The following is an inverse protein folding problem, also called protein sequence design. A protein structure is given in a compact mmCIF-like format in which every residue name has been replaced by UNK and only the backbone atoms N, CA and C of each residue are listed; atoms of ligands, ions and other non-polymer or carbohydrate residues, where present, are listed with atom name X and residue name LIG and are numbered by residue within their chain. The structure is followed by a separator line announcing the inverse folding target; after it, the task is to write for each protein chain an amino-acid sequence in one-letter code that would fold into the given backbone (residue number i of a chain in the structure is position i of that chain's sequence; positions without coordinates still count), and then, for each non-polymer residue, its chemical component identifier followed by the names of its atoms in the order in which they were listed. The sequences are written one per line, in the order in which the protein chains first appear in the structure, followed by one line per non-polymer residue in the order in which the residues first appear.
data_IF_408871835828
#
_entry.id   IF_408871835828
#
_cell.length_a   1.000
_cell.length_b   1.000
_cell.length_c   1.000
_cell.angle_alpha   90.00
_cell.angle_beta   90.00
_cell.angle_gamma   90.00
#
_symmetry.space_group_name_H-M   'P 1'
#
loop_
_entity.id
_entity.type
_entity.pdbx_description
1 polymer ?
#
# COMPACT_ATOMS: atom_id res chain seq x y z
N UNK A 1 -27.04 5.15 -4.83
CA UNK A 1 -25.72 6.73 -3.89
C UNK A 1 -24.67 6.22 -3.76
N UNK A 2 -23.50 6.65 -3.62
CA UNK A 2 -22.38 6.52 -3.05
C UNK A 2 -22.22 6.29 -1.65
N UNK A 3 -21.61 5.66 -1.19
CA UNK A 3 -21.02 5.13 -0.16
C UNK A 3 -19.62 5.75 0.20
N UNK A 4 -20.02 6.82 1.67
CA UNK A 4 -18.51 7.23 1.49
C UNK A 4 -18.10 6.80 3.50
N UNK A 5 -17.07 6.62 3.20
CA UNK A 5 -16.50 6.06 4.91
C UNK A 5 -15.75 7.41 5.56
N UNK A 6 -16.03 8.24 6.88
CA UNK A 6 -15.06 8.42 7.46
C UNK A 6 -14.95 8.18 9.09
N UNK A 7 -13.54 7.62 9.17
CA UNK A 7 -13.37 6.36 10.54
C UNK A 7 -12.25 7.25 11.41
N UNK A 8 -12.91 7.57 12.41
CA UNK A 8 -11.57 8.18 13.33
C UNK A 8 -10.00 7.26 13.98
N UNK A 9 -9.20 8.05 13.97
CA UNK A 9 -8.00 6.83 14.45
C UNK A 9 -7.49 7.81 14.91
N UNK A 10 -7.03 7.35 16.28
CA UNK A 10 -5.93 8.18 16.90
C UNK A 10 -5.16 8.47 16.74
N UNK A 11 -4.53 6.97 16.26
CA UNK A 11 -2.84 7.36 16.19
C UNK A 11 -3.35 6.40 14.61
N UNK A 12 -1.66 6.11 14.35
CA UNK A 12 -1.75 4.77 13.09
C UNK A 12 -1.53 3.67 13.34
N UNK A 13 -1.16 3.42 14.83
CA UNK A 13 -0.78 2.56 15.52
C UNK A 13 -2.02 1.27 15.60
N UNK A 14 -3.41 2.30 15.73
CA UNK A 14 -4.85 1.80 15.81
C UNK A 14 -5.44 1.75 14.28
N UNK A 15 -4.84 1.34 13.47
CA UNK A 15 -5.26 2.02 12.22
C UNK A 15 -6.26 0.27 11.27
N UNK A 16 -5.67 -0.62 11.87
CA UNK A 16 -6.29 -1.79 11.46
C UNK A 16 -7.48 -1.68 11.47
N UNK A 17 -8.19 -1.40 12.77
CA UNK A 17 -9.77 -1.42 12.64
C UNK A 17 -10.46 -0.65 11.57
N UNK A 18 -9.87 0.79 11.59
CA UNK A 18 -10.73 1.62 10.22
C UNK A 18 -10.62 0.89 9.17
N UNK A 19 -8.67 -0.07 8.69
CA UNK A 19 -9.19 0.07 7.37
C UNK A 19 -10.02 -1.74 6.98
N UNK A 20 -10.01 -2.57 8.40
CA UNK A 20 -11.04 -3.85 8.50
C UNK A 20 -12.05 -3.31 8.05
N UNK A 21 -13.32 -2.14 8.95
CA UNK A 21 -14.35 -1.58 8.45
C UNK A 21 -14.17 -1.20 7.05
N UNK A 22 -13.53 -0.48 6.12
CA UNK A 22 -13.29 -0.05 5.16
C UNK A 22 -13.34 -1.54 4.13
N UNK A 23 -12.88 -2.48 4.57
CA UNK A 23 -13.40 -4.13 3.26
C UNK A 23 -14.82 -4.46 3.99
N UNK A 24 -15.66 -3.88 4.81
CA UNK A 24 -16.53 -4.93 5.75
C UNK A 24 -17.66 -3.76 4.58
N UNK A 25 -17.30 -2.47 4.60
CA UNK A 25 -18.15 -1.98 3.72
C UNK A 25 -18.05 -1.64 2.31
N UNK A 26 -16.84 -1.74 1.63
CA UNK A 26 -16.31 -2.20 0.41
C UNK A 26 -15.58 -3.81 -0.12
N UNK A 27 -16.90 -4.63 0.43
CA UNK A 27 -16.49 -5.80 -0.06
C UNK A 27 -15.58 -6.07 -1.59
N UNK A 28 -14.25 -6.89 -1.49
CA UNK A 28 -13.93 -7.36 -2.79
C UNK A 28 -13.40 -8.84 -3.04
N UNK A 29 -14.01 -9.22 -3.91
CA UNK A 29 -13.69 -10.51 -4.02
C UNK A 29 -12.26 -10.90 -4.70
N UNK A 30 -11.53 -10.91 -3.40
CA UNK A 30 -10.21 -11.74 -4.39
C UNK A 30 -9.84 -12.72 -4.66
N UNK A 31 -10.36 -13.93 -4.25
CA UNK A 31 -9.93 -14.84 -4.45
C UNK A 31 -9.27 -15.83 -5.42
N UNK A 32 -7.60 -15.80 -5.53
CA UNK A 32 -7.78 -16.48 -6.90
C UNK A 32 -7.44 -14.94 -7.99
N UNK A 33 -7.34 -14.24 -7.77
CA UNK A 33 -7.08 -13.30 -8.56
C UNK A 33 -5.84 -12.57 -8.00
N UNK A 34 -5.06 -11.83 -9.26
CA UNK A 34 -4.05 -10.98 -9.20
C UNK A 34 -3.90 -9.87 -8.84
N UNK A 35 -3.57 -9.33 -7.68
CA UNK A 35 -3.87 -8.21 -7.20
C UNK A 35 -2.51 -7.71 -6.57
N UNK A 36 -2.41 -6.11 -7.55
CA UNK A 36 -1.89 -4.86 -7.10
C UNK A 36 -2.22 -3.89 -5.95
N UNK A 37 -0.97 -4.00 -4.95
CA UNK A 37 -1.44 -2.68 -4.20
C UNK A 37 -0.84 -1.28 -4.59
N UNK A 38 -1.19 -0.36 -4.46
CA UNK A 38 -0.14 0.50 -4.60
C UNK A 38 -0.23 2.08 -3.75
N UNK A 39 0.27 2.01 -2.89
CA UNK A 39 0.83 2.80 -1.75
C UNK A 39 1.07 4.33 -1.35
N UNK A 40 0.93 4.56 -3.08
CA UNK A 40 0.95 6.09 -3.24
C UNK A 40 2.42 6.75 -2.58
N UNK A 41 3.58 6.65 -2.80
CA UNK A 41 4.81 7.16 -2.94
C UNK A 41 4.91 8.57 -3.86
N UNK A 42 5.53 9.61 -3.41
CA UNK A 42 5.41 11.30 -3.73
C UNK A 42 6.40 11.76 -4.20
N UNK A 43 7.35 11.68 -2.41
CA UNK A 43 8.84 12.02 -3.19
C UNK A 43 9.14 11.27 -1.68
N UNK A 44 10.76 11.35 -1.14
CA UNK A 44 11.41 11.26 -0.29
C UNK A 44 10.61 12.36 0.95
N UNK A 45 10.28 11.97 2.12
CA UNK A 45 9.88 12.65 3.01
C UNK A 45 9.16 11.93 4.22
N UNK A 46 9.35 12.44 5.40
CA UNK A 46 9.42 11.46 6.56
C UNK A 46 7.90 10.98 6.69
N UNK A 47 7.45 10.10 6.96
CA UNK A 47 5.73 9.29 7.09
C UNK A 47 4.91 10.60 8.03
N UNK A 48 5.54 11.37 8.94
CA UNK A 48 5.04 12.31 9.05
C UNK A 48 4.37 13.78 8.88
N UNK A 49 4.59 13.67 7.22
CA UNK A 49 4.76 14.85 6.53
C UNK A 49 3.29 14.69 5.67
N UNK A 50 2.20 13.29 6.12
CA UNK A 50 1.26 13.20 5.40
C UNK A 50 1.62 13.10 3.86
N UNK A 51 2.48 12.83 2.98
CA UNK A 51 2.84 13.19 1.83
C UNK A 51 2.89 11.37 1.10
N UNK A 52 2.95 10.62 1.98
CA UNK A 52 3.45 8.98 1.38
C UNK A 52 2.02 8.66 2.56
N UNK A 53 1.86 7.23 1.84
CA UNK A 53 1.20 6.24 2.55
C UNK A 53 1.65 5.76 3.51
N UNK A 54 0.44 5.93 5.46
CA UNK A 54 1.75 5.45 6.20
C UNK A 54 2.08 3.75 5.84
N UNK A 55 3.09 3.25 6.46
CA UNK A 55 3.43 1.78 6.53
C UNK A 55 2.22 1.08 6.84
N UNK A 56 1.63 1.72 8.80
CA UNK A 56 1.03 1.10 9.30
C UNK A 56 -0.60 0.69 8.30
N UNK A 57 -0.89 1.71 7.63
CA UNK A 57 -1.92 1.51 6.69
C UNK A 57 -1.77 0.47 5.62
N UNK A 58 -0.34 0.53 4.90
CA UNK A 58 -0.21 -0.52 3.85
C UNK A 58 -0.02 -2.16 4.04
N UNK A 59 0.29 -2.69 5.43
CA UNK A 59 0.78 -3.63 6.55
C UNK A 59 -0.89 -3.85 6.73
N UNK A 60 -1.55 -3.29 7.31
CA UNK A 60 -2.86 -3.36 7.18
C UNK A 60 -3.84 -4.08 6.22
N UNK A 61 -3.85 -3.29 5.09
CA UNK A 61 -4.01 -3.83 3.72
C UNK A 61 -3.35 -4.99 2.95
N UNK A 62 -2.26 -5.30 3.19
CA UNK A 62 -1.91 -6.58 2.81
C UNK A 62 -2.56 -7.44 3.84
N UNK A 63 -2.05 -7.32 5.18
CA UNK A 63 -3.11 -8.49 6.17
C UNK A 63 -4.31 -9.16 5.35
N UNK A 64 -4.89 -8.00 5.53
CA UNK A 64 -6.67 -7.84 5.22
C UNK A 64 -6.05 -8.78 3.43
N UNK A 65 -6.12 -7.88 2.56
CA UNK A 65 -5.86 -8.46 1.58
C UNK A 65 -5.07 -10.14 1.42
N UNK A 66 -4.36 -10.74 1.90
CA UNK A 66 -3.76 -12.10 2.09
C UNK A 66 -4.63 -12.85 2.41
N UNK A 67 -5.78 -12.36 3.86
CA UNK A 67 -6.25 -13.39 4.47
C UNK A 67 -7.84 -13.46 3.30
N UNK A 68 -7.90 -13.09 2.11
CA UNK A 68 -9.18 -13.33 0.92
C UNK A 68 -8.37 -14.18 -0.33
N UNK A 69 -7.38 -14.40 0.09
CA UNK A 69 -6.45 -15.98 -1.06
C UNK A 69 -6.54 -15.37 -2.24
N UNK A 70 -5.92 -14.81 -2.78
CA UNK A 70 -5.31 -13.86 -4.08
C UNK A 70 -4.52 -15.44 -4.69
N UNK A 71 -4.81 -15.03 -5.91
CA UNK A 71 -3.43 -15.76 -6.25
C UNK A 71 -2.05 -15.33 -6.38
N UNK A 72 -1.97 -13.66 -6.65
CA UNK A 72 -0.43 -13.30 -6.05
C UNK A 72 -0.98 -12.13 -5.18
N UNK A 73 -0.39 -11.34 -4.72
CA UNK A 73 -0.33 -9.91 -4.47
C UNK A 73 0.92 -9.26 -4.65
N UNK A 74 1.40 -8.15 -5.12
CA UNK A 74 1.80 -7.13 -5.90
C UNK A 74 2.20 -6.13 -5.30
N UNK A 75 3.08 -5.02 -4.73
CA UNK A 75 2.89 -4.03 -3.85
C UNK A 75 3.97 -2.98 -4.75
N UNK A 76 4.10 -2.11 -4.98
CA UNK A 76 5.04 -1.31 -6.25
C UNK A 76 3.85 0.05 -6.12
N UNK A 77 5.03 1.06 -6.47
CA UNK A 77 4.37 2.39 -7.32
C UNK A 77 5.29 2.50 -8.19
N UNK A 78 4.95 4.30 -8.82
CA UNK A 78 5.87 4.45 -9.60
C UNK A 78 5.81 5.98 -9.61
N UNK A 79 5.96 6.74 -8.62
CA UNK A 79 6.03 8.28 -8.66
C UNK A 79 7.18 8.93 -9.52
N UNK A 80 6.57 9.52 -10.23
CA UNK A 80 7.07 10.10 -11.52
C UNK A 80 8.30 10.61 -11.44
N UNK A 81 9.71 10.37 -10.65
CA UNK A 81 10.75 10.89 -10.48
C UNK A 81 11.36 10.13 -11.29
N UNK A 82 12.61 10.96 -12.00
CA UNK A 82 12.87 10.94 -12.73
C UNK A 82 14.17 10.25 -13.25
N UNK A 83 14.61 9.58 -12.03
CA UNK A 83 15.72 8.76 -12.09
C UNK A 83 15.48 7.35 -11.79
N UNK A 84 16.12 6.43 -12.33
CA UNK A 84 16.22 5.11 -12.04
C UNK A 84 17.03 4.53 -10.66
N UNK A 85 16.51 4.19 -10.00
CA UNK A 85 16.77 3.53 -8.68
C UNK A 85 16.35 4.79 -7.47
N UNK A 86 15.16 5.81 -7.85
CA UNK A 86 14.65 7.02 -7.04
C UNK A 86 13.13 6.29 -6.03
N UNK A 87 12.80 4.98 -7.05
CA UNK A 87 11.66 4.39 -6.59
C UNK A 87 12.11 3.52 -5.50
N UNK A 88 12.68 2.38 -5.03
CA UNK A 88 13.45 1.73 -4.14
C UNK A 88 13.71 2.30 -3.17
N UNK A 89 14.86 3.30 -3.29
CA UNK A 89 15.04 4.33 -2.39
C UNK A 89 13.80 4.72 -1.75
N UNK A 90 12.71 5.48 -2.28
CA UNK A 90 11.47 5.81 -1.88
C UNK A 90 10.87 4.74 -1.11
N UNK A 91 10.72 3.71 -1.37
CA UNK A 91 10.39 2.41 -0.46
C UNK A 91 11.22 2.59 0.54
N UNK A 92 12.16 2.64 0.70
CA UNK A 92 13.05 2.52 1.95
C UNK A 92 12.86 3.45 2.95
N UNK A 93 13.14 4.41 2.73
CA UNK A 93 13.34 5.95 3.24
C UNK A 93 12.01 6.16 3.73
N UNK A 94 10.51 5.48 3.27
CA UNK A 94 9.45 5.95 3.57
C UNK A 94 8.82 4.51 4.39
N UNK A 95 9.70 3.76 4.77
CA UNK A 95 9.20 2.51 5.84
C UNK A 95 7.88 1.47 4.55
N UNK A 96 8.19 2.32 3.74
CA UNK A 96 6.96 0.85 2.22
C UNK A 96 7.94 -0.06 2.21
N UNK A 97 9.57 -0.13 2.06
CA UNK A 97 9.89 -1.64 1.77
C UNK A 97 9.68 -2.51 2.98
N UNK A 98 9.60 -2.20 4.13
CA UNK A 98 9.62 -2.91 5.07
C UNK A 98 7.98 -3.60 5.51
N UNK A 99 7.16 -2.28 5.00
CA UNK A 99 5.93 -2.52 5.62
C UNK A 99 5.28 -3.40 3.76
N UNK A 100 5.99 -3.11 2.80
CA UNK A 100 5.67 -4.34 1.63
C UNK A 100 6.42 -5.64 1.51
N UNK A 101 7.22 -5.71 2.24
CA UNK A 101 8.04 -7.03 2.55
C UNK A 101 8.24 -8.14 1.19
N UNK A 102 7.99 -9.24 1.16
CA UNK A 102 8.20 -10.16 0.64
C UNK A 102 7.26 -9.44 -1.08
N UNK A 103 5.84 -8.86 -0.71
CA UNK A 103 4.98 -8.20 -2.01
C UNK A 103 5.51 -7.59 -2.91
N UNK A 104 6.98 -6.79 -2.33
CA UNK A 104 7.95 -5.05 -3.34
C UNK A 104 8.07 -5.94 -4.33
N UNK A 105 7.77 -4.86 -5.68
CA UNK A 105 8.43 -5.22 -6.59
C UNK A 105 8.72 -3.97 -7.55
N UNK A 106 9.72 -3.55 -8.15
CA UNK A 106 10.29 -2.65 -8.67
C UNK A 106 9.26 -2.54 -10.10
N UNK A 107 8.34 -1.78 -10.31
CA UNK A 107 7.40 -2.21 -11.86
C UNK A 107 7.69 -1.04 -12.53
N UNK A 108 8.89 -0.21 -12.42
CA UNK A 108 9.94 0.72 -13.15
C UNK A 108 10.99 0.20 -13.74
N UNK A 109 10.95 -1.28 -13.41
CA UNK A 109 11.89 -1.87 -14.06
C UNK A 109 11.47 -3.25 -15.11
N UNK A 110 10.36 -3.58 -14.30
CA UNK A 110 9.71 -5.07 -14.80
C UNK A 110 9.35 -5.01 -16.50
N UNK A 111 8.71 -3.33 -16.34
CA UNK A 111 8.32 -2.72 -18.11
C UNK A 111 9.27 -2.92 -19.22
N UNK A 112 10.72 -3.39 -18.33
CA UNK A 112 11.25 -3.40 -20.08
C UNK A 112 11.65 -5.12 -20.33
N UNK A 113 11.08 -5.95 -19.32
CA UNK A 113 11.52 -7.53 -19.73
C UNK A 113 10.53 -7.92 -20.30
#
# INVERSE_FOLDING_TARGET
MSTVMIQPAATYADVEPAVRRAFEIFPLKLKGKKVFIKPNVLRASKAEEAIVTHPAVLSAVIRIVESLQPASIVVGDNPGVVSYGANEESFRETGLMQAAGKYYRNIGTDALS
#
